data_IF_429940395435
#
_entry.id   IF_429940395435
#
_cell.length_a   1.000
_cell.length_b   1.000
_cell.length_c   1.000
_cell.angle_alpha   90.00
_cell.angle_beta   90.00
_cell.angle_gamma   90.00
#
_symmetry.space_group_name_H-M   'P 1'
#
loop_
_entity.id
_entity.type
_entity.pdbx_description
1 polymer ?
#
# COMPACT_ATOMS: atom_id res chain seq x y z
N UNK A 1 0.19 28.51 16.96
CA UNK A 1 0.33 27.17 17.51
C UNK A 1 1.14 26.79 16.54
N UNK A 2 1.92 25.77 17.53
CA UNK A 2 2.87 25.04 17.04
C UNK A 2 2.64 23.61 16.24
N UNK A 3 3.29 23.79 14.92
CA UNK A 3 3.00 22.70 13.75
C UNK A 3 4.36 21.86 14.28
N UNK A 4 3.99 21.15 15.30
CA UNK A 4 5.40 20.06 15.26
C UNK A 4 4.66 19.20 13.89
N UNK A 5 6.03 19.48 13.15
CA UNK A 5 6.12 18.69 11.78
C UNK A 5 6.04 17.65 12.10
N UNK A 6 4.89 16.42 11.92
CA UNK A 6 5.06 15.22 12.65
C UNK A 6 6.03 14.78 11.11
N UNK A 7 6.85 13.70 11.80
CA UNK A 7 7.85 12.97 11.39
C UNK A 7 7.09 12.31 10.17
N UNK A 8 7.72 12.08 9.24
CA UNK A 8 7.43 11.23 8.01
C UNK A 8 7.55 10.04 8.37
N UNK A 9 6.13 9.25 8.23
CA UNK A 9 6.18 8.15 8.76
C UNK A 9 7.14 6.46 9.17
N UNK A 10 8.12 6.83 7.79
CA UNK A 10 9.35 5.63 7.73
C UNK A 10 10.25 6.04 8.76
N UNK A 11 10.60 7.39 8.85
CA UNK A 11 11.48 7.58 10.36
C UNK A 11 11.01 7.93 11.78
N UNK A 12 9.61 7.99 11.55
CA UNK A 12 8.77 7.45 13.50
C UNK A 12 8.87 6.07 13.39
N UNK A 13 8.40 5.34 12.41
CA UNK A 13 8.75 3.77 11.92
C UNK A 13 10.38 3.18 12.10
N UNK A 14 11.09 3.88 11.98
CA UNK A 14 12.40 3.27 12.21
C UNK A 14 12.95 3.90 13.90
N UNK A 15 12.19 4.89 14.20
CA UNK A 15 12.55 5.45 15.80
C UNK A 15 12.02 4.73 16.70
N UNK A 16 11.04 4.06 16.19
CA UNK A 16 9.75 3.23 17.23
C UNK A 16 10.80 1.84 16.87
N UNK A 17 10.97 1.33 16.20
CA UNK A 17 11.82 0.02 15.87
C UNK A 17 13.03 0.27 17.02
N UNK A 18 13.73 1.56 16.90
CA UNK A 18 15.38 1.60 17.75
C UNK A 18 14.37 1.37 19.55
N UNK A 19 13.44 2.30 19.58
CA UNK A 19 13.26 2.18 21.04
C UNK A 19 12.70 1.01 21.13
N UNK A 20 12.04 0.04 20.48
CA UNK A 20 11.50 -1.31 21.14
C UNK A 20 12.85 -2.08 21.32
N UNK A 21 14.30 -2.32 20.10
CA UNK A 21 15.23 -3.16 20.30
C UNK A 21 15.70 -2.57 21.54
N UNK A 22 15.87 -1.19 22.42
CA UNK A 22 16.56 -0.93 23.60
C UNK A 22 15.46 -1.60 24.65
N UNK A 23 14.24 -2.39 24.54
CA UNK A 23 13.63 -2.20 25.65
C UNK A 23 13.71 -4.04 25.15
N UNK A 24 14.27 -4.58 24.15
CA UNK A 24 14.52 -6.15 24.40
C UNK A 24 13.77 -6.80 23.49
N UNK A 25 12.65 -5.98 22.84
CA UNK A 25 11.43 -6.28 22.17
C UNK A 25 11.47 -6.63 20.50
N UNK A 26 12.06 -5.70 19.97
CA UNK A 26 11.94 -5.82 18.38
C UNK A 26 13.86 -6.06 17.88
N UNK A 27 14.06 -6.93 16.94
CA UNK A 27 14.61 -6.98 16.14
C UNK A 27 15.23 -5.87 15.43
N UNK A 28 16.38 -5.34 15.07
CA UNK A 28 16.66 -4.32 14.25
C UNK A 28 16.93 -5.05 12.53
N UNK A 29 16.71 -6.21 11.93
CA UNK A 29 16.21 -6.50 10.64
C UNK A 29 14.79 -5.60 10.71
N UNK A 30 14.02 -5.85 11.80
CA UNK A 30 12.92 -4.97 11.06
C UNK A 30 12.74 -2.84 10.89
N UNK A 31 14.71 -2.63 10.85
CA UNK A 31 14.48 -1.58 9.98
C UNK A 31 14.55 -0.93 8.96
N UNK A 32 13.90 0.40 8.43
CA UNK A 32 14.34 0.90 6.69
C UNK A 32 15.59 0.70 6.65
N UNK A 33 16.23 0.22 5.96
CA UNK A 33 17.31 0.93 5.37
C UNK A 33 18.09 2.45 5.18
N UNK A 34 18.93 2.98 4.84
CA UNK A 34 18.83 3.97 4.17
C UNK A 34 18.66 4.61 2.82
N UNK A 35 18.23 3.70 2.04
CA UNK A 35 18.06 3.47 0.61
C UNK A 35 16.26 3.45 0.47
N UNK A 36 16.14 2.57 1.57
CA UNK A 36 14.47 2.39 1.73
C UNK A 36 13.69 4.31 1.76
N UNK A 37 14.27 5.24 2.85
CA UNK A 37 14.17 5.98 3.16
C UNK A 37 14.32 7.06 2.29
N UNK A 38 15.61 6.99 1.34
CA UNK A 38 15.47 7.82 0.12
C UNK A 38 14.79 7.78 -0.90
N UNK A 39 14.34 6.80 -1.27
CA UNK A 39 13.14 6.18 -1.60
C UNK A 39 11.67 6.80 -1.04
N UNK A 40 11.10 6.42 -0.25
CA UNK A 40 10.22 7.37 -0.17
C UNK A 40 10.39 8.59 0.31
N UNK A 41 11.70 9.61 0.73
CA UNK A 41 12.00 10.54 0.79
C UNK A 41 11.44 11.15 -1.27
N UNK A 42 12.00 10.83 -1.77
CA UNK A 42 11.97 10.98 -3.34
C UNK A 42 10.24 11.20 -3.79
N UNK A 43 9.77 9.86 -3.25
CA UNK A 43 8.36 9.90 -3.78
C UNK A 43 7.34 10.87 -2.84
N UNK A 44 8.21 11.51 -1.60
CA UNK A 44 7.11 12.76 -0.72
C UNK A 44 7.27 14.09 -1.80
N UNK A 45 8.60 14.23 -2.30
CA UNK A 45 8.75 15.27 -3.31
C UNK A 45 8.19 15.11 -4.34
N UNK A 46 7.95 14.19 -4.40
CA UNK A 46 6.83 13.53 -6.38
C UNK A 46 5.57 13.79 -5.68
N UNK A 47 5.80 13.68 -4.45
CA UNK A 47 3.64 13.69 -4.17
C UNK A 47 3.54 15.60 -3.56
N UNK A 48 4.59 16.23 -3.11
CA UNK A 48 4.36 17.45 -3.07
C UNK A 48 3.92 18.39 -4.20
N UNK A 49 4.24 17.48 -5.37
CA UNK A 49 3.98 18.23 -6.88
C UNK A 49 2.14 17.39 -7.40
N UNK A 50 2.23 16.38 -7.25
CA UNK A 50 1.13 15.51 -7.98
C UNK A 50 -0.37 15.81 -6.54
N UNK A 51 0.08 16.12 -5.28
CA UNK A 51 -1.01 16.13 -3.98
C UNK A 51 -0.99 17.44 -3.81
N UNK A 52 -0.36 18.20 -4.78
CA UNK A 52 -0.78 19.93 -4.51
C UNK A 52 -1.86 20.86 -4.51
N UNK A 53 -2.99 19.67 -5.35
CA UNK A 53 -4.31 20.15 -4.43
C UNK A 53 -5.26 19.35 -3.50
N UNK A 54 -4.73 18.40 -3.53
CA UNK A 54 -5.28 17.24 -2.21
C UNK A 54 -4.75 17.58 -0.71
N UNK A 55 -4.84 18.72 -0.10
CA UNK A 55 -4.60 18.45 1.20
C UNK A 55 -4.50 17.35 1.98
N UNK A 56 -3.68 17.19 3.02
CA UNK A 56 -3.66 16.06 3.88
C UNK A 56 -4.88 16.68 5.13
N UNK A 57 -5.45 15.93 5.99
CA UNK A 57 -6.22 15.70 6.90
C UNK A 57 -5.83 15.08 7.99
N UNK A 58 -6.26 15.61 9.30
CA UNK A 58 -5.90 15.15 10.30
C UNK A 58 -6.63 13.77 10.96
N UNK A 59 -6.07 12.46 11.48
CA UNK A 59 -7.50 11.85 12.27
C UNK A 59 -8.36 12.65 12.86
N UNK A 60 -9.96 12.66 12.55
CA UNK A 60 -10.53 12.99 13.30
C UNK A 60 -11.05 12.70 14.81
N UNK A 61 -10.76 11.58 15.18
CA UNK A 61 -10.53 11.11 16.40
C UNK A 61 -9.78 10.71 17.21
N UNK A 62 -8.42 11.29 16.53
CA UNK A 62 -7.01 11.19 17.43
C UNK A 62 -7.59 12.03 18.94
N UNK A 63 -7.86 13.16 18.76
CA UNK A 63 -8.03 13.24 20.58
C UNK A 63 -9.67 13.58 20.89
N UNK A 64 -10.66 12.64 20.15
CA UNK A 64 -11.89 13.08 19.95
C UNK A 64 -12.82 11.38 20.90
N UNK A 65 -13.56 11.79 20.81
CA UNK A 65 -14.99 10.49 21.35
C UNK A 65 -14.51 9.64 19.75
N UNK A 66 -14.97 8.36 19.75
CA UNK A 66 -14.88 7.48 18.67
C UNK A 66 -16.20 7.53 18.18
N UNK A 67 -16.01 7.26 16.60
CA UNK A 67 -17.39 7.42 15.86
C UNK A 67 -18.28 7.17 16.53
N UNK A 68 -19.72 7.77 16.33
CA UNK A 68 -21.11 7.08 16.62
C UNK A 68 -21.51 6.06 15.51
N UNK A 69 -22.72 5.18 15.47
CA UNK A 69 -23.27 4.63 14.74
C UNK A 69 -23.08 4.90 13.44
N UNK A 70 -24.26 6.04 13.32
CA UNK A 70 -24.44 6.80 12.08
C UNK A 70 -23.16 7.38 11.08
N UNK A 71 -21.66 7.44 11.88
CA UNK A 71 -20.51 7.57 10.97
C UNK A 71 -20.25 6.91 10.46
N UNK A 72 -20.26 5.14 10.28
CA UNK A 72 -20.30 4.37 9.37
C UNK A 72 -20.94 4.37 8.52
N UNK A 73 -22.17 5.09 7.93
CA UNK A 73 -23.13 4.89 6.93
C UNK A 73 -23.03 6.29 6.47
N UNK A 74 -21.69 7.28 6.71
CA UNK A 74 -22.17 8.61 6.15
C UNK A 74 -20.52 8.60 5.67
N UNK A 75 -21.18 9.41 4.61
CA UNK A 75 -19.45 9.96 3.59
C UNK A 75 -19.67 11.27 3.64
N UNK A 76 -18.72 12.21 4.41
CA UNK A 76 -19.32 13.81 4.55
C UNK A 76 -18.53 14.38 3.46
N UNK A 77 -17.26 13.59 2.83
CA UNK A 77 -16.27 14.59 1.89
C UNK A 77 -15.60 13.28 1.05
N UNK A 78 -16.13 12.98 0.49
CA UNK A 78 -15.79 11.80 -0.43
C UNK A 78 -14.25 12.40 -1.46
N UNK A 79 -14.05 13.64 -1.91
CA UNK A 79 -13.21 14.29 -2.34
C UNK A 79 -12.30 14.41 -1.97
N UNK A 80 -11.62 14.45 -0.40
CA UNK A 80 -10.49 14.21 0.29
C UNK A 80 -9.84 13.16 -0.39
N UNK A 81 -11.14 11.84 -0.48
CA UNK A 81 -9.61 10.96 -0.71
C UNK A 81 -8.62 10.94 -2.54
N UNK A 82 -9.08 11.63 -3.69
CA UNK A 82 -8.17 12.13 -4.31
C UNK A 82 -6.90 12.18 -3.81
N UNK A 83 -6.11 12.25 -2.62
CA UNK A 83 -5.33 11.96 -2.03
C UNK A 83 -4.52 10.93 -2.49
N UNK A 84 -5.36 9.52 -2.24
CA UNK A 84 -4.60 8.47 -2.75
C UNK A 84 -4.17 7.94 -3.99
N UNK A 85 -5.01 8.92 -5.02
CA UNK A 85 -4.75 8.60 -6.22
C UNK A 85 -3.32 9.76 -6.44
N UNK A 86 -2.90 10.69 -5.95
CA UNK A 86 -2.07 11.68 -6.24
C UNK A 86 -0.86 10.83 -5.56
N UNK A 87 -0.77 10.27 -4.33
CA UNK A 87 0.46 9.33 -3.75
C UNK A 87 0.64 7.94 -4.66
N UNK A 88 -0.33 7.57 -6.10
CA UNK A 88 -0.30 6.19 -6.82
C UNK A 88 0.42 7.02 -7.65
N UNK A 89 0.39 8.25 -7.77
CA UNK A 89 1.17 8.85 -9.37
C UNK A 89 2.30 9.40 -8.57
N UNK A 90 2.55 10.02 -7.72
CA UNK A 90 3.80 10.38 -7.14
C UNK A 90 5.12 8.40 -7.04
N UNK A 91 4.29 8.10 -6.52
CA UNK A 91 5.15 6.64 -6.82
C UNK A 91 5.73 6.16 -8.34
N UNK A 92 4.81 6.53 -8.92
CA UNK A 92 4.80 5.74 -10.55
C UNK A 92 5.70 6.42 -11.24
N UNK A 93 5.08 8.17 -10.81
CA UNK A 93 6.74 9.07 -11.32
C UNK A 93 8.20 8.99 -10.90
N UNK A 94 8.44 7.99 -9.81
CA UNK A 94 9.42 8.08 -9.14
C UNK A 94 10.36 6.49 -9.66
N UNK A 95 9.23 5.76 -10.10
CA UNK A 95 9.93 4.32 -10.28
C UNK A 95 10.19 4.35 -11.66
N UNK A 96 9.61 5.08 -12.55
CA UNK A 96 10.02 5.34 -14.23
C UNK A 96 11.06 6.11 -14.12
N UNK A 97 10.86 7.20 -13.39
CA UNK A 97 12.24 8.31 -13.14
C UNK A 97 13.41 7.19 -12.92
N UNK A 98 13.44 6.65 -11.37
CA UNK A 98 14.86 5.86 -11.35
C UNK A 98 14.94 4.92 -12.45
N UNK A 99 14.21 4.38 -13.35
CA UNK A 99 14.66 3.66 -14.36
C UNK A 99 14.47 1.95 -13.84
N UNK A 100 13.73 1.99 -12.99
CA UNK A 100 13.36 0.72 -11.92
C UNK A 100 12.47 -0.05 -13.18
N UNK A 101 11.35 0.65 -13.70
CA UNK A 101 10.34 0.16 -14.29
C UNK A 101 10.31 1.04 -15.86
N UNK A 102 9.07 0.25 -16.39
CA UNK A 102 8.16 0.77 -17.66
C UNK A 102 6.85 0.48 -17.64
N UNK A 103 6.23 1.46 -18.70
CA UNK A 103 4.79 1.18 -18.46
C UNK A 103 4.78 -0.22 -19.45
N UNK A 104 3.31 -0.87 -19.44
CA UNK A 104 3.02 -1.78 -20.24
C UNK A 104 1.59 -1.52 -20.29
N UNK A 105 1.29 -2.23 -21.44
CA UNK A 105 -0.27 -1.30 -21.86
C UNK A 105 -1.39 -2.73 -21.45
N UNK A 106 -0.47 -4.21 -20.66
CA UNK A 106 -1.55 -4.84 -20.46
C UNK A 106 -0.97 -5.91 -19.78
N UNK A 107 -2.15 -6.39 -18.91
CA UNK A 107 -1.76 -7.71 -17.58
C UNK A 107 -2.57 -8.70 -17.63
N UNK A 108 -2.33 -9.53 -17.36
CA UNK A 108 -3.11 -10.79 -16.98
C UNK A 108 -3.38 -10.82 -15.50
N UNK A 109 -4.69 -11.33 -14.82
CA UNK A 109 -5.41 -11.09 -13.66
C UNK A 109 -5.89 -12.81 -13.20
N UNK A 110 -5.05 -12.82 -12.26
CA UNK A 110 -5.23 -14.01 -11.39
C UNK A 110 -6.46 -13.52 -10.81
N UNK A 111 -6.59 -12.44 -9.56
CA UNK A 111 -7.58 -12.12 -8.59
C UNK A 111 -7.71 -10.29 -8.95
N UNK A 112 -9.08 -10.10 -9.53
CA UNK A 112 -9.06 -8.51 -10.65
C UNK A 112 -9.30 -7.64 -8.94
N UNK A 113 -9.43 -6.55 -9.21
CA UNK A 113 -9.82 -5.41 -8.12
C UNK A 113 -11.28 -6.22 -8.09
N UNK A 114 -11.85 -5.41 -6.88
CA UNK A 114 -13.46 -5.47 -5.91
C UNK A 114 -14.15 -4.56 -7.00
N UNK A 115 -13.82 -3.40 -6.91
CA UNK A 115 -14.40 -2.05 -7.75
C UNK A 115 -14.38 -2.78 -9.08
N UNK A 116 -15.23 -2.59 -9.89
CA UNK A 116 -15.26 -2.89 -11.09
C UNK A 116 -14.92 -1.65 -11.75
N UNK A 117 -14.37 -1.29 -12.91
CA UNK A 117 -13.90 0.29 -14.35
C UNK A 117 -12.53 0.85 -13.07
N UNK A 118 -12.30 1.88 -13.49
CA UNK A 118 -11.13 2.38 -13.29
C UNK A 118 -9.81 2.41 -14.25
N UNK A 119 -9.14 3.19 -14.34
CA UNK A 119 -7.39 3.67 -14.84
C UNK A 119 -6.32 2.58 -14.32
N UNK A 120 -5.80 1.36 -15.14
CA UNK A 120 -4.68 0.60 -14.74
C UNK A 120 -3.29 1.55 -14.91
N UNK A 121 -2.80 1.83 -13.85
CA UNK A 121 -1.08 2.14 -14.18
C UNK A 121 -0.25 0.83 -13.86
N UNK A 122 0.20 0.22 -15.09
CA UNK A 122 1.13 -0.66 -15.15
C UNK A 122 2.57 -0.86 -15.27
N UNK A 123 3.12 -1.06 -14.06
CA UNK A 123 4.53 -0.96 -13.96
C UNK A 123 5.57 -2.24 -14.12
N UNK A 124 5.94 -2.57 -15.20
CA UNK A 124 6.78 -3.38 -15.75
C UNK A 124 8.33 -3.46 -14.97
N UNK A 125 9.04 -3.93 -14.30
CA UNK A 125 10.07 -4.02 -13.20
C UNK A 125 10.69 -4.35 -14.68
N UNK A 126 12.30 -3.32 -14.50
CA UNK A 126 13.85 -4.17 -15.53
C UNK A 126 14.11 -4.86 -15.04
N UNK A 127 14.45 -5.26 -13.54
CA UNK A 127 15.02 -6.16 -13.07
C UNK A 127 14.54 -7.77 -13.31
N UNK A 128 15.10 -8.60 -13.62
CA UNK A 128 14.98 -10.35 -13.42
C UNK A 128 14.03 -10.93 -12.31
N UNK A 129 13.13 -11.39 -12.70
CA UNK A 129 12.26 -11.93 -11.12
C UNK A 129 11.71 -10.89 -10.23
N UNK A 130 11.76 -9.87 -10.58
CA UNK A 130 10.95 -8.32 -9.76
C UNK A 130 9.49 -9.07 -10.37
N UNK A 131 8.53 -8.68 -9.92
CA UNK A 131 7.32 -8.66 -10.42
C UNK A 131 6.64 -7.40 -10.65
N UNK A 132 5.41 -7.05 -11.85
CA UNK A 132 4.84 -6.20 -12.02
C UNK A 132 3.76 -5.87 -11.05
N UNK A 133 4.02 -4.37 -10.90
CA UNK A 133 2.96 -3.33 -10.28
C UNK A 133 1.79 -2.66 -10.68
N UNK A 134 0.83 -2.95 -10.31
CA UNK A 134 -0.71 -2.69 -10.65
C UNK A 134 -0.77 -1.61 -9.83
N UNK A 135 -1.21 0.00 -10.14
CA UNK A 135 -2.13 1.10 -9.47
C UNK A 135 -3.56 1.22 -10.43
N UNK A 136 -4.67 0.57 -9.92
CA UNK A 136 -5.77 1.05 -10.98
C UNK A 136 -6.35 1.95 -10.01
N UNK A 137 -6.93 2.99 -10.38
CA UNK A 137 -7.58 4.38 -10.14
C UNK A 137 -8.80 4.32 -10.05
N UNK A 138 -10.10 3.72 -9.33
CA UNK A 138 -11.20 3.88 -9.69
C UNK A 138 -11.73 5.41 -9.38
N UNK A 139 -12.81 5.33 -10.08
CA UNK A 139 -13.01 7.16 -9.62
C UNK A 139 -14.53 6.59 -9.34
N UNK A 140 -15.14 7.14 -8.72
CA UNK A 140 -16.61 7.16 -8.00
C UNK A 140 -17.69 7.19 -9.62
N UNK A 141 -18.52 6.42 -9.22
CA UNK A 141 -19.63 6.76 -10.18
C UNK A 141 -20.86 7.42 -9.66
N UNK A 142 -20.88 7.63 -8.58
CA UNK A 142 -21.55 8.16 -7.71
C UNK A 142 -21.50 9.39 -7.07
N UNK A 143 -22.19 10.43 -5.94
CA UNK A 143 -21.52 10.62 -4.67
C UNK A 143 -21.56 9.58 -3.40
N UNK A 144 -22.14 8.93 -3.46
CA UNK A 144 -21.69 7.70 -2.25
C UNK A 144 -20.46 6.89 -2.49
N UNK A 145 -19.68 6.57 -3.72
CA UNK A 145 -18.30 6.11 -4.06
C UNK A 145 -17.37 7.58 -3.76
N UNK A 146 -15.86 6.76 -3.20
CA UNK A 146 -15.04 7.29 -3.12
C UNK A 146 -13.80 7.29 -4.26
N UNK A 147 -13.27 8.00 -4.20
CA UNK A 147 -11.50 7.59 -5.29
C UNK A 147 -11.16 6.69 -4.10
N UNK A 148 -10.97 5.27 -4.89
CA UNK A 148 -9.89 4.38 -4.60
C UNK A 148 -8.94 3.68 -5.20
N UNK A 149 -7.29 3.45 -4.70
CA UNK A 149 -6.23 2.78 -5.34
C UNK A 149 -6.22 1.54 -5.24
N UNK A 150 -6.22 0.33 -6.26
CA UNK A 150 -6.07 -0.88 -5.74
C UNK A 150 -4.62 -0.61 -5.71
N UNK A 151 -3.97 -1.60 -5.41
CA UNK A 151 -2.11 -2.19 -5.39
C UNK A 151 -2.74 -3.86 -5.96
N UNK A 152 -2.10 -4.06 -6.89
CA UNK A 152 -1.97 -5.55 -7.30
C UNK A 152 -0.82 -5.41 -7.94
N UNK A 153 -0.01 -6.57 -8.05
CA UNK A 153 1.30 -7.02 -7.61
C UNK A 153 1.32 -8.68 -9.15
N UNK A 154 2.39 -9.12 -10.13
CA UNK A 154 2.34 -10.43 -10.02
C UNK A 154 2.63 -10.69 -11.55
N UNK A 155 3.22 -11.00 -12.41
CA UNK A 155 2.78 -11.54 -13.65
C UNK A 155 1.81 -12.13 -14.04
N UNK A 156 0.43 -12.52 -13.36
CA UNK A 156 -0.60 -12.85 -13.36
C UNK A 156 -1.24 -12.20 -11.93
N UNK A 157 -1.51 -11.09 -11.96
CA UNK A 157 -1.88 -9.85 -11.51
C UNK A 157 -2.96 -10.43 -10.14
N UNK A 158 -2.54 -10.03 -8.90
CA UNK A 158 -3.17 -10.57 -7.75
C UNK A 158 -3.54 -8.91 -6.84
N UNK A 159 -4.80 -9.02 -6.88
CA UNK A 159 -5.18 -7.69 -5.80
C UNK A 159 -4.15 -7.87 -4.65
N UNK A 160 -3.94 -7.11 -4.17
CA UNK A 160 -2.82 -6.79 -2.90
C UNK A 160 -4.26 -6.11 -1.51
N UNK A 161 -4.58 -4.68 -2.12
CA UNK A 161 -5.30 -4.12 -0.99
C UNK A 161 -5.80 -3.12 -2.08
N UNK A 162 -6.82 -2.24 -1.36
CA UNK A 162 -7.96 -1.45 -1.83
C UNK A 162 -8.01 -0.46 -0.82
N UNK A 163 -6.98 0.87 -1.77
CA UNK A 163 -7.01 1.97 -0.32
C UNK A 163 -7.72 3.47 -0.26
N UNK A 164 -8.02 3.89 0.09
CA UNK A 164 -9.16 3.31 1.45
C UNK A 164 -9.89 1.98 1.22
N UNK A 165 -10.54 1.18 2.01
CA UNK A 165 -10.36 -0.28 2.20
C UNK A 165 -12.25 0.21 1.71
N UNK A 166 -12.39 1.48 3.48
CA UNK A 166 -13.44 1.92 3.68
C UNK A 166 -13.32 3.42 4.07
N UNK A 167 -14.70 4.22 2.96
CA UNK A 167 -14.78 5.14 2.75
C UNK A 167 -15.53 6.15 3.82
N UNK A 168 -16.37 5.95 4.63
CA UNK A 168 -17.12 6.14 5.61
C UNK A 168 -15.96 7.28 6.73
N UNK A 169 -17.23 8.00 7.45
CA UNK A 169 -16.53 8.62 8.02
C UNK A 169 -16.01 8.25 9.09
N UNK A 170 -16.86 7.32 9.92
CA UNK A 170 -16.37 6.14 11.14
C UNK A 170 -15.48 5.40 10.71
N UNK A 171 -14.61 5.11 9.58
CA UNK A 171 -13.32 4.31 9.25
C UNK A 171 -11.96 5.53 8.97
N UNK A 172 -12.57 6.64 9.25
CA UNK A 172 -11.61 8.09 8.95
C UNK A 172 -10.62 7.86 10.11
N UNK A 173 -9.28 7.39 9.61
CA UNK A 173 -8.70 7.56 10.13
C UNK A 173 -6.67 8.69 9.96
N UNK A 174 -7.46 9.68 9.38
CA UNK A 174 -6.66 10.54 8.43
C UNK A 174 -5.92 10.30 7.64
N UNK A 175 -5.58 11.30 6.51
CA UNK A 175 -5.01 11.02 5.34
C UNK A 175 -3.60 10.29 5.59
N UNK A 176 -2.87 10.49 6.79
CA UNK A 176 -1.32 10.46 7.11
C UNK A 176 -1.59 8.64 7.08
N UNK A 177 -2.41 7.98 7.59
CA UNK A 177 -2.98 6.33 7.32
C UNK A 177 -3.05 6.00 6.23
N UNK A 178 -3.75 6.57 5.09
CA UNK A 178 -4.03 6.39 4.31
C UNK A 178 -2.76 6.74 3.05
N UNK A 179 -1.60 6.85 3.08
CA UNK A 179 -0.17 7.21 2.47
C UNK A 179 0.94 6.88 3.11
N UNK A 180 0.60 6.03 4.17
CA UNK A 180 1.13 5.21 5.08
C UNK A 180 0.86 3.48 4.40
N UNK A 181 0.50 3.39 4.08
CA UNK A 181 -1.00 2.51 3.44
C UNK A 181 -0.25 2.01 1.82
N UNK A 182 -0.09 2.89 1.21
CA UNK A 182 -0.30 2.82 0.13
C UNK A 182 1.46 2.35 0.05
N UNK A 183 1.81 3.69 0.79
CA UNK A 183 3.88 3.29 0.42
C UNK A 183 4.12 2.08 1.24
N UNK A 184 3.83 1.33 1.92
CA UNK A 184 4.02 -0.04 2.75
C UNK A 184 3.53 -1.00 1.33
N UNK A 185 2.59 -0.90 0.82
CA UNK A 185 2.20 -1.99 -0.36
C UNK A 185 3.06 -2.06 -1.47
N UNK A 186 3.32 -0.39 -1.84
CA UNK A 186 4.18 -0.28 -3.26
C UNK A 186 5.43 -1.04 -2.45
N UNK A 187 5.78 -0.59 -1.59
CA UNK A 187 7.67 -0.80 -1.46
C UNK A 187 7.46 -2.41 -1.23
N UNK A 188 6.63 -3.02 -0.80
CA UNK A 188 6.28 -4.54 -0.38
C UNK A 188 7.12 -5.39 -1.95
N UNK A 189 6.34 -4.81 -2.78
CA UNK A 189 6.26 -4.99 -4.45
C UNK A 189 7.74 -4.33 -4.83
N UNK A 190 8.41 -3.10 -4.54
CA UNK A 190 9.71 -2.84 -5.01
C UNK A 190 10.83 -3.60 -4.46
N UNK A 191 10.58 -3.52 -2.82
CA UNK A 191 11.75 -3.70 -2.73
C UNK A 191 11.69 -5.67 -1.97
N UNK A 192 11.16 -6.29 -3.04
CA UNK A 192 10.81 -7.76 -2.79
C UNK A 192 10.25 -8.27 -1.17
N UNK A 193 10.44 -7.50 -0.70
CA UNK A 193 9.41 -8.13 0.91
C UNK A 193 7.79 -8.44 0.62
N UNK A 194 7.65 -8.91 -0.22
CA UNK A 194 5.97 -9.88 -0.66
C UNK A 194 6.46 -11.46 -1.38
N UNK A 195 5.62 -12.38 -0.36
CA UNK A 195 5.23 -13.12 -1.08
C UNK A 195 3.41 -13.59 -1.20
N UNK A 196 3.00 -13.76 -2.02
CA UNK A 196 1.62 -14.62 -1.90
C UNK A 196 1.46 -15.56 -2.64
N UNK A 197 0.16 -16.31 -2.25
CA UNK A 197 -0.03 -17.67 -2.34
C UNK A 197 -1.84 -17.08 -2.94
N UNK A 198 -2.56 -17.68 -3.93
CA UNK A 198 -4.21 -17.54 -4.27
C UNK A 198 -4.17 -18.35 -4.60
N UNK A 199 -5.74 -19.43 -3.95
CA UNK A 199 -5.88 -20.29 -4.49
C UNK A 199 -7.71 -20.37 -4.06
N UNK A 200 -8.27 -21.33 -5.14
CA UNK A 200 -10.09 -21.36 -4.84
C UNK A 200 -10.63 -20.97 -3.09
N UNK A 201 -9.54 -21.49 -2.02
CA UNK A 201 -10.09 -21.64 -0.58
C UNK A 201 -9.37 -20.47 0.24
N UNK A 202 -8.23 -19.73 -0.51
CA UNK A 202 -7.52 -18.46 0.41
C UNK A 202 -6.44 -17.55 -0.41
N UNK A 203 -6.71 -16.13 -0.29
CA UNK A 203 -5.87 -15.40 -0.11
C UNK A 203 -4.84 -15.42 0.54
N UNK A 204 -3.28 -15.56 0.61
CA UNK A 204 -2.68 -15.39 1.56
C UNK A 204 -1.07 -14.08 1.25
N UNK A 205 -0.97 -13.69 1.56
CA UNK A 205 -0.28 -12.19 1.69
C UNK A 205 0.99 -12.46 2.50
N UNK A 206 1.85 -12.00 2.39
CA UNK A 206 2.84 -11.77 3.57
C UNK A 206 4.03 -10.54 3.10
N UNK A 207 4.07 -9.57 3.78
CA UNK A 207 4.86 -8.82 3.40
C UNK A 207 6.03 -8.65 4.88
N UNK A 208 7.03 -7.74 5.15
CA UNK A 208 7.31 -6.93 6.01
C UNK A 208 7.20 -6.04 6.81
N UNK A 209 6.02 -6.01 6.78
CA UNK A 209 5.23 -5.06 7.60
C UNK A 209 3.64 -5.69 8.32
N UNK A 210 3.39 -7.11 7.24
CA UNK A 210 2.35 -7.71 8.43
C UNK A 210 1.76 -8.95 7.15
N UNK A 211 1.33 -9.93 7.81
CA UNK A 211 0.28 -10.94 6.83
C UNK A 211 -1.01 -10.35 6.74
N UNK A 212 -1.75 -11.03 5.37
CA UNK A 212 -3.21 -10.60 5.17
C UNK A 212 -3.44 -12.21 4.87
N UNK A 213 -4.62 -12.65 5.13
CA UNK A 213 -5.32 -13.67 5.26
C UNK A 213 -7.07 -13.56 4.70
N UNK A 214 -7.67 -14.07 3.40
CA UNK A 214 -8.68 -13.83 3.39
C UNK A 214 -9.58 -15.29 2.81
N UNK A 215 -10.67 -15.35 3.26
CA UNK A 215 -11.52 -16.81 2.78
C UNK A 215 -13.06 -16.59 2.80
N UNK A 216 -13.78 -17.18 1.99
CA UNK A 216 -13.44 -17.70 0.85
C UNK A 216 -12.65 -16.24 -0.39
N UNK A 217 -12.19 -17.08 -1.52
CA UNK A 217 -11.64 -15.91 -2.57
C UNK A 217 -13.14 -16.16 -3.65
N UNK A 218 -13.66 -15.29 -3.37
CA UNK A 218 -14.88 -15.27 -4.86
C UNK A 218 -13.48 -14.65 -5.95
N UNK A 219 -14.28 -14.94 -6.96
CA UNK A 219 -13.34 -14.28 -8.75
C UNK A 219 -11.72 -14.83 -8.96
N UNK A 220 -11.66 -15.76 -8.44
CA UNK A 220 -10.51 -16.16 -8.51
C UNK A 220 -10.57 -16.37 -10.00
N UNK A 221 -9.69 -15.80 -11.38
CA UNK A 221 -9.45 -15.76 -12.60
C UNK A 221 -8.15 -17.74 -12.82
N UNK A 222 -7.04 -17.36 -12.07
CA UNK A 222 -6.48 -18.27 -12.24
C UNK A 222 -5.40 -18.84 -10.80
N UNK A 223 -5.11 -19.74 -9.94
CA UNK A 223 -4.51 -19.68 -8.91
C UNK A 223 -2.96 -19.72 -9.16
N UNK A 224 -2.21 -18.68 -8.35
CA UNK A 224 -1.03 -18.10 -8.65
C UNK A 224 -0.40 -18.06 -6.91
N UNK A 225 1.17 -18.40 -7.10
CA UNK A 225 1.95 -18.24 -6.08
C UNK A 225 2.98 -17.46 -6.66
N UNK A 226 3.47 -16.48 -6.08
CA UNK A 226 5.23 -15.95 -6.44
C UNK A 226 5.68 -15.06 -5.28
N UNK A 227 6.65 -15.08 -5.70
CA UNK A 227 7.53 -13.96 -4.36
C UNK A 227 8.39 -13.53 -5.14
N UNK A 228 8.09 -11.94 -4.74
CA UNK A 228 8.61 -10.69 -5.72
C UNK A 228 10.04 -10.86 -5.56
N UNK A 229 11.13 -10.28 -6.11
CA UNK A 229 12.65 -9.83 -5.87
C UNK A 229 12.41 -8.30 -6.03
N UNK A 230 13.59 -7.29 -5.18
CA UNK A 230 13.43 -6.55 -5.15
C UNK A 230 13.65 -5.84 -6.53
N UNK A 231 13.13 -4.33 -6.95
CA UNK A 231 13.12 -3.89 -8.15
C UNK A 231 14.88 -3.80 -8.44
N UNK A 232 15.35 -2.75 -7.61
CA UNK A 232 16.76 -2.42 -7.47
C UNK A 232 17.90 -3.04 -7.71
N UNK A 233 18.69 -3.50 -7.96
CA UNK A 233 19.84 -4.71 -8.08
C UNK A 233 20.28 -4.89 -6.89
N UNK A 234 20.90 -4.07 -6.36
CA UNK A 234 21.52 -4.17 -4.82
C UNK A 234 20.78 -3.98 -3.80
N UNK A 235 19.49 -4.06 -4.05
CA UNK A 235 18.60 -4.47 -2.58
C UNK A 235 18.72 -5.57 -2.40
N UNK A 236 18.61 -5.88 -0.93
CA UNK A 236 17.96 -7.53 -0.38
C UNK A 236 16.38 -7.02 0.39
N UNK A 237 15.82 -8.27 -0.13
CA UNK A 237 14.35 -8.16 0.34
C UNK A 237 14.47 -8.35 1.82
N UNK A 238 13.60 -7.38 2.48
CA UNK A 238 13.63 -7.16 4.14
C UNK A 238 12.84 -8.77 4.32
N UNK A 239 12.85 -9.18 5.58
CA UNK A 239 12.80 -10.53 5.83
C UNK A 239 11.06 -10.53 5.69
N UNK A 240 10.91 -11.34 5.08
CA UNK A 240 8.85 -11.13 5.90
C UNK A 240 8.93 -11.38 6.87
N UNK A 241 7.01 -10.88 7.32
CA UNK A 241 6.87 -11.53 9.00
C UNK A 241 6.80 -13.22 8.84
N UNK A 242 7.16 -14.07 9.92
CA UNK A 242 6.28 -15.50 10.01
C UNK A 242 5.03 -15.39 9.54
N UNK A 243 4.88 -16.74 9.27
CA UNK A 243 3.80 -17.48 8.57
C UNK A 243 3.13 -17.53 9.69
N UNK A 244 1.96 -17.17 9.97
CA UNK A 244 0.42 -17.23 11.00
C UNK A 244 -0.11 -18.62 10.35
N UNK A 245 1.31 -20.10 11.11
CA UNK A 245 0.97 -20.74 10.76
C UNK A 245 -0.03 -21.24 11.56
N UNK A 246 -1.29 -21.43 10.58
CA UNK A 246 -2.83 -22.29 11.05
C UNK A 246 -3.11 -23.36 11.47
N UNK A 247 -1.45 -23.84 12.24
CA UNK A 247 -1.39 -25.17 12.87
C UNK A 247 -1.30 -24.65 14.80
N UNK A 248 -2.27 -24.32 14.80
CA UNK A 248 -2.54 -25.05 16.44
C UNK A 248 -4.18 -25.61 16.27
N UNK A 249 -3.92 -26.98 16.57
CA UNK A 249 -5.25 -27.85 16.99
C UNK A 249 -5.83 -27.17 17.62
#
# INVERSE_FOLDING_TARGET
>A
MNTASELPWWEAYNNNVRSLHDTSWADLSSLLSDDICALLSDVDAAFALTGAHTPGWPNPYQDGLAPDEHAYERVTDPEKFQIVEARARAWSHVLLERGWARHAAHIEWALRPHDSGGTDTILWPVADDAVPLVLTTHTPVDSDHIVTVTVAAGELAVRLASIPDCGCDGCDHGSATLLEEIDKWVLSVVDGSLHVHVDAHRLAIRTSFGGHTSRPVPDLDTPTAFTAAPWPPNWNARPLVPDIDTHRH
#
